data_IF_038094211006
#
_entry.id   IF_038094211006
#
_cell.length_a   1.000
_cell.length_b   1.000
_cell.length_c   1.000
_cell.angle_alpha   90.00
_cell.angle_beta   90.00
_cell.angle_gamma   90.00
#
_symmetry.space_group_name_H-M   'P 1'
#
loop_
_entity.id
_entity.type
_entity.pdbx_description
1 polymer ?
#
# COMPACT_ATOMS: atom_id res chain seq x y z
N UNK A 1 0.88 -3.83 11.05
CA UNK A 1 0.98 -3.89 9.70
C UNK A 1 0.46 -5.08 8.85
N UNK A 2 -0.28 -4.59 8.03
CA UNK A 2 -1.76 -5.17 7.21
C UNK A 2 -1.05 -5.99 5.64
N UNK A 3 -1.69 -7.21 5.55
CA UNK A 3 -0.91 -7.36 3.71
C UNK A 3 -2.56 -7.07 2.96
N UNK A 4 -2.29 -7.15 1.53
CA UNK A 4 -3.31 -6.82 0.93
C UNK A 4 -2.68 -7.74 -0.46
N UNK A 5 -3.06 -8.91 -0.72
CA UNK A 5 -2.80 -10.07 -1.39
C UNK A 5 -3.48 -10.21 -2.93
N UNK A 6 -4.82 -10.00 -2.54
CA UNK A 6 -5.96 -10.22 -3.50
C UNK A 6 -6.97 -9.21 -3.55
N UNK A 7 -7.97 -8.91 -4.42
CA UNK A 7 -9.38 -7.96 -4.29
C UNK A 7 -10.41 -8.14 -2.89
N UNK A 8 -10.58 -9.33 -2.73
CA UNK A 8 -11.20 -9.56 -1.31
C UNK A 8 -10.58 -9.00 0.06
N UNK A 9 -9.24 -9.10 -0.01
CA UNK A 9 -8.77 -8.24 1.13
C UNK A 9 -9.29 -7.15 1.21
N UNK A 10 -9.46 -5.81 0.37
CA UNK A 10 -10.01 -4.93 0.79
C UNK A 10 -11.59 -5.11 1.42
N UNK A 11 -12.19 -6.14 1.20
CA UNK A 11 -13.98 -6.12 1.84
C UNK A 11 -13.37 -6.34 3.39
N UNK A 12 -12.14 -7.19 4.03
CA UNK A 12 -11.97 -7.26 5.23
C UNK A 12 -11.52 -5.91 5.82
N UNK A 13 -10.37 -4.83 4.62
CA UNK A 13 -10.12 -3.37 5.39
C UNK A 13 -11.61 -2.56 5.58
N UNK A 14 -12.02 -2.51 5.01
CA UNK A 14 -13.27 -1.12 4.29
C UNK A 14 -13.70 -0.58 5.24
N UNK A 15 -13.79 -0.80 6.54
CA UNK A 15 -14.60 0.03 7.64
C UNK A 15 -13.36 -0.19 8.57
N UNK A 16 -11.90 -0.19 8.35
CA UNK A 16 -10.92 0.51 9.22
C UNK A 16 -10.13 1.70 8.73
N UNK A 17 -10.13 1.88 7.51
CA UNK A 17 -9.67 3.04 6.24
C UNK A 17 -10.86 3.99 6.02
N UNK A 18 -10.29 4.86 5.44
CA UNK A 18 -11.39 5.95 4.65
C UNK A 18 -11.27 5.65 3.04
N UNK A 19 -12.94 5.71 2.82
CA UNK A 19 -12.70 5.72 1.51
C UNK A 19 -11.81 5.63 0.58
N UNK A 20 -11.12 6.99 0.63
CA UNK A 20 -10.46 7.65 -0.33
C UNK A 20 -9.09 7.06 -0.52
N UNK A 21 -8.39 6.81 0.93
CA UNK A 21 -7.34 5.21 1.00
C UNK A 21 -7.63 4.29 0.53
N UNK A 22 -9.29 3.53 0.98
CA UNK A 22 -9.11 2.35 0.35
C UNK A 22 -9.01 2.03 -1.29
N UNK A 23 -10.00 3.19 -2.13
CA UNK A 23 -9.73 3.45 -3.47
C UNK A 23 -8.50 3.70 -4.45
N UNK A 24 -7.68 4.95 -3.24
CA UNK A 24 -6.27 4.98 -3.70
C UNK A 24 -5.24 3.98 -4.09
N UNK A 25 -5.84 2.87 -2.49
CA UNK A 25 -4.91 1.10 -2.73
C UNK A 25 -5.41 0.59 -3.73
N UNK A 26 -7.04 0.39 -3.66
CA UNK A 26 -7.39 -0.41 -5.30
C UNK A 26 -6.55 0.04 -6.88
N UNK A 27 -6.84 1.34 -6.79
CA UNK A 27 -5.91 1.72 -8.21
C UNK A 27 -4.74 1.14 -7.94
N UNK A 28 -4.08 1.31 -7.45
CA UNK A 28 -2.55 0.71 -6.72
C UNK A 28 -2.49 -0.70 -7.11
N UNK A 29 -3.76 -1.80 -6.50
CA UNK A 29 -3.14 -2.63 -6.78
C UNK A 29 -3.89 -2.95 -8.43
N UNK A 30 -4.93 -2.38 -8.85
CA UNK A 30 -4.87 -2.68 -10.16
C UNK A 30 -3.15 -2.18 -11.07
N UNK A 31 -3.48 -1.64 -10.82
CA UNK A 31 -1.39 -1.06 -11.98
C UNK A 31 -0.96 -2.26 -11.48
N UNK A 32 -0.78 -3.05 -9.95
CA UNK A 32 0.57 -4.25 -10.38
C UNK A 32 -0.43 -5.48 -10.53
N UNK A 33 -1.94 -5.20 -10.59
CA UNK A 33 -2.60 -6.39 -11.76
C UNK A 33 -1.89 -6.41 -13.60
N UNK A 34 -2.24 -5.76 -13.51
CA UNK A 34 -1.77 -5.32 -15.38
C UNK A 34 -0.67 -5.72 -15.53
N UNK A 35 0.22 -5.34 -14.67
CA UNK A 35 1.94 -5.52 -14.64
C UNK A 35 2.18 -6.59 -14.60
N UNK A 36 1.40 -7.83 -13.49
CA UNK A 36 2.46 -8.84 -13.39
C UNK A 36 1.21 -9.88 -13.34
N UNK A 37 -0.19 -10.03 -14.03
CA UNK A 37 -0.97 -10.98 -14.37
C UNK A 37 -0.69 -11.78 -15.35
N UNK A 38 -0.89 -13.25 -15.38
CA UNK A 38 -0.60 -14.08 -16.35
C UNK A 38 -1.61 -14.47 -16.89
N UNK A 39 -2.47 -13.88 -17.34
CA UNK A 39 -3.69 -14.15 -18.06
C UNK A 39 -5.11 -14.52 -17.45
N UNK A 40 -4.54 -14.86 -15.75
CA UNK A 40 -5.88 -14.38 -14.60
C UNK A 40 -6.41 -13.20 -14.75
N UNK A 41 -8.08 -14.30 -13.91
CA UNK A 41 -8.81 -12.77 -14.22
C UNK A 41 -8.27 -11.69 -12.83
N UNK A 42 -9.15 -10.66 -12.55
CA UNK A 42 -8.72 -10.35 -11.52
C UNK A 42 -9.42 -10.61 -10.47
N UNK A 43 -10.52 -11.58 -10.16
CA UNK A 43 -10.94 -12.58 -9.15
C UNK A 43 -10.12 -13.37 -8.41
N UNK A 44 -9.48 -14.29 -9.81
CA UNK A 44 -8.52 -14.88 -8.64
C UNK A 44 -7.02 -14.26 -8.37
N UNK A 45 -6.43 -13.50 -9.22
CA UNK A 45 -5.46 -12.95 -8.66
C UNK A 45 -5.06 -12.54 -7.40
N UNK A 46 -3.65 -12.84 -6.87
CA UNK A 46 -3.05 -12.69 -6.18
C UNK A 46 -1.52 -12.37 -6.20
N UNK A 47 -1.27 -11.73 -5.09
CA UNK A 47 0.28 -10.95 -5.72
C UNK A 47 0.91 -12.12 -5.24
N UNK A 48 2.01 -11.95 -5.83
CA UNK A 48 3.31 -12.72 -5.21
C UNK A 48 3.78 -11.89 -3.81
N UNK A 49 4.33 -13.19 -3.48
CA UNK A 49 5.20 -12.44 -1.76
C UNK A 49 6.13 -11.35 -2.10
N UNK A 50 6.76 -11.16 -2.89
CA UNK A 50 7.88 -10.12 -2.94
C UNK A 50 7.17 -8.33 -2.96
N UNK A 51 5.30 -9.10 -3.43
CA UNK A 51 5.32 -7.55 -4.11
C UNK A 51 3.78 -7.48 -3.49
N UNK A 52 3.53 -7.83 -2.42
CA UNK A 52 2.50 -7.92 -1.47
C UNK A 52 2.56 -6.19 -1.24
N UNK A 53 1.53 -5.93 -1.13
CA UNK A 53 1.20 -4.66 -0.67
C UNK A 53 0.37 -4.45 1.04
N UNK A 54 1.28 -3.62 1.50
CA UNK A 54 1.55 -3.35 3.21
C UNK A 54 0.83 -2.20 3.62
N UNK A 55 -0.26 -2.24 4.54
CA UNK A 55 -0.40 -1.03 4.92
C UNK A 55 0.10 -1.11 6.31
N UNK A 56 1.17 -0.28 7.13
CA UNK A 56 1.40 0.61 7.83
C UNK A 56 0.04 0.91 8.67
N UNK A 57 0.07 0.55 10.03
CA UNK A 57 -0.95 0.74 10.76
C UNK A 57 -0.54 2.01 11.90
N UNK A 58 0.53 2.13 12.20
CA UNK A 58 1.34 3.01 13.38
C UNK A 58 2.32 3.89 12.73
N UNK A 59 2.86 4.52 13.33
CA UNK A 59 4.53 5.64 13.54
C UNK A 59 5.24 4.66 13.48
N UNK A 60 4.93 3.77 14.51
CA UNK A 60 6.12 2.82 14.89
C UNK A 60 6.67 1.61 13.97
N UNK A 61 5.70 1.44 13.36
CA UNK A 61 5.90 0.51 11.96
C UNK A 61 6.09 1.43 10.75
N UNK A 62 6.21 2.31 10.55
CA UNK A 62 6.85 3.45 9.83
C UNK A 62 7.81 4.14 10.06
N UNK A 63 8.27 4.24 11.20
CA UNK A 63 9.92 4.07 11.94
C UNK A 63 10.75 3.25 11.50
N UNK A 64 10.26 1.65 11.90
CA UNK A 64 10.72 0.48 11.37
C UNK A 64 11.41 0.50 9.80
N UNK A 65 10.32 0.80 9.09
CA UNK A 65 10.48 0.84 7.84
C UNK A 65 11.67 2.18 7.22
N UNK A 66 11.28 3.49 7.80
CA UNK A 66 12.77 4.55 7.28
C UNK A 66 13.98 4.31 7.85
N UNK A 67 13.79 3.39 9.32
CA UNK A 67 15.39 3.02 9.62
C UNK A 67 15.85 1.71 8.77
N UNK A 68 15.30 1.27 7.02
CA UNK A 68 15.82 0.18 6.35
C UNK A 68 16.15 1.57 5.21
N UNK A 69 17.19 2.58 5.57
CA UNK A 69 17.41 3.67 4.40
C UNK A 69 18.07 2.78 3.61
N UNK A 70 18.77 2.21 3.12
CA UNK A 70 19.73 1.84 2.41
C UNK A 70 18.94 0.82 1.51
N UNK A 71 18.22 0.32 1.60
CA UNK A 71 16.98 -0.22 1.23
C UNK A 71 15.64 0.38 0.24
N UNK A 72 15.77 1.58 1.00
CA UNK A 72 14.57 2.37 0.17
C UNK A 72 14.80 2.90 -0.80
N UNK A 73 14.03 2.47 -1.92
CA UNK A 73 13.86 2.97 -3.18
C UNK A 73 13.58 3.96 -3.74
N UNK A 74 12.26 4.34 -3.22
CA UNK A 74 11.62 5.66 -3.37
C UNK A 74 10.86 5.99 -1.76
N UNK A 75 10.23 7.23 -1.44
CA UNK A 75 9.17 7.69 -0.75
C UNK A 75 8.59 8.99 -1.75
N UNK A 76 7.23 8.63 -1.35
CA UNK A 76 6.86 9.58 -1.97
C UNK A 76 4.81 9.91 -1.60
N UNK A 77 4.68 11.12 -1.57
CA UNK A 77 3.50 11.57 -0.95
C UNK A 77 2.31 11.85 -1.95
N UNK A 78 1.10 11.11 -2.02
CA UNK A 78 -0.05 11.36 -2.91
C UNK A 78 -1.08 12.29 -1.32
N UNK A 79 -1.36 13.48 -1.95
CA UNK A 79 -2.11 14.29 -1.39
C UNK A 79 -4.00 13.76 -1.61
N UNK A 80 -4.38 13.22 -0.99
CA UNK A 80 -6.02 13.08 -0.89
C UNK A 80 -6.49 14.90 -0.27
N UNK A 81 -8.13 14.46 -0.04
CA UNK A 81 -8.83 15.62 0.06
C UNK A 81 -8.49 15.73 1.66
N UNK A 82 -8.92 14.86 2.56
CA UNK A 82 -8.74 14.81 3.77
C UNK A 82 -7.23 13.98 4.45
N UNK A 83 -6.27 13.45 3.74
CA UNK A 83 -5.25 12.17 4.08
C UNK A 83 -4.20 12.66 3.08
N UNK A 84 -2.66 12.87 3.58
CA UNK A 84 -1.38 12.35 2.94
C UNK A 84 -1.75 10.82 2.89
N UNK A 85 -1.12 10.44 2.20
CA UNK A 85 -0.42 8.66 1.82
C UNK A 85 0.66 8.45 1.47
N UNK A 86 1.59 8.44 2.55
CA UNK A 86 3.21 8.13 2.20
C UNK A 86 2.89 6.87 1.13
N UNK A 87 3.22 6.35 0.56
CA UNK A 87 3.91 5.45 -0.77
C UNK A 87 5.18 5.01 -0.54
N UNK A 88 5.77 4.55 -0.21
CA UNK A 88 7.13 3.93 0.73
C UNK A 88 7.69 2.46 -0.65
N UNK A 89 8.74 2.61 -1.54
CA UNK A 89 9.25 1.08 -2.63
C UNK A 89 10.59 0.72 -1.62
N UNK A 90 10.45 -0.40 -1.20
CA UNK A 90 11.49 -1.08 -0.14
C UNK A 90 11.55 -1.94 -1.13
N UNK A 91 13.49 -2.16 -1.65
CA UNK A 91 14.24 -2.99 -2.63
C UNK A 91 13.97 -4.56 -1.35
N UNK A 92 13.29 -5.53 -2.32
CA UNK A 92 13.43 -6.95 -1.03
C UNK A 92 13.60 -7.53 -2.67
N UNK A 93 15.38 -8.24 -2.51
CA UNK A 93 15.88 -9.03 -3.45
C UNK A 93 16.05 -8.29 -5.02
N UNK A 94 15.16 -8.56 -5.62
CA UNK A 94 15.33 -8.01 -7.12
C UNK A 94 14.07 -7.60 -7.25
N UNK A 95 12.94 -7.54 -6.40
CA UNK A 95 11.66 -6.84 -6.43
C UNK A 95 11.46 -5.26 -5.50
N UNK A 96 10.69 -4.86 -5.86
CA UNK A 96 10.02 -3.36 -4.83
C UNK A 96 9.25 -4.09 -4.41
N UNK A 97 9.18 -4.06 -3.00
CA UNK A 97 7.52 -4.11 -2.12
C UNK A 97 7.37 -3.00 -1.89
N UNK A 98 6.05 -2.09 -2.38
CA UNK A 98 5.38 -1.20 -1.55
C UNK A 98 4.75 -1.55 -0.58
N UNK A 99 4.96 -0.53 0.15
CA UNK A 99 4.45 -0.19 1.78
C UNK A 99 3.52 1.58 1.82
N UNK A 100 2.50 1.53 2.59
CA UNK A 100 1.81 2.77 2.20
C UNK A 100 1.33 3.27 4.05
N UNK A 101 1.41 4.43 3.88
CA UNK A 101 0.86 4.83 5.12
C UNK A 101 -0.26 6.28 5.35
N UNK A 102 -1.08 6.16 6.11
CA UNK A 102 -1.96 7.35 5.41
C UNK A 102 -1.77 7.91 6.92
N UNK A 103 -2.09 8.99 6.46
CA UNK A 103 -2.04 10.34 8.12
C UNK A 103 -2.79 11.24 7.75
N UNK A 104 -3.64 10.99 8.46
CA UNK A 104 -5.39 12.47 8.61
C UNK A 104 -4.59 13.52 8.33
N UNK A 105 -4.96 14.43 7.75
CA UNK A 105 -4.66 15.73 8.03
C UNK A 105 -5.61 16.40 8.73
N UNK A 106 -5.51 16.13 10.14
CA UNK A 106 -6.43 16.87 10.75
C UNK A 106 -6.76 18.20 10.84
N UNK A 107 -7.98 18.91 10.30
CA UNK A 107 -8.12 20.17 10.29
C UNK A 107 -8.30 20.47 11.78
N UNK A 108 -7.78 21.00 12.14
CA UNK A 108 -7.60 22.10 13.48
C UNK A 108 -9.00 22.94 13.03
N UNK A 109 -10.18 22.58 13.98
CA UNK A 109 -11.01 23.37 14.26
C UNK A 109 -11.31 23.39 15.83
#
# INVERSE_FOLDING_TARGET
MREIRCLLDFKTIKCDYTEGFIEYLKNEFFNLYEYLNNGESINNFSLPNPQVMVILESNSELEIINNKSWDIEFVEEEKLQNSIIQRIGLRHEHEVQLYYYSKNINRAF
#
